data_IF_887584486244
#
_entry.id   IF_887584486244
#
_cell.length_a   1.000
_cell.length_b   1.000
_cell.length_c   1.000
_cell.angle_alpha   90.00
_cell.angle_beta   90.00
_cell.angle_gamma   90.00
#
_symmetry.space_group_name_H-M   'P 1'
#
loop_
_entity.id
_entity.type
_entity.pdbx_description
1 polymer ?
#
# COMPACT_ATOMS: atom_id res chain seq x y z
N UNK A 1 -10.49 23.33 26.47
CA UNK A 1 -9.64 22.22 26.78
C UNK A 1 -10.27 20.63 26.41
N UNK A 2 -9.68 19.95 26.17
CA UNK A 2 -10.39 18.56 25.95
C UNK A 2 -10.22 17.73 27.40
N UNK A 3 -11.43 16.96 27.47
CA UNK A 3 -11.55 15.72 28.44
C UNK A 3 -10.60 15.05 28.81
N UNK A 4 -9.49 14.71 27.81
CA UNK A 4 -7.79 14.33 27.88
C UNK A 4 -7.00 15.14 28.69
N UNK A 5 -7.06 16.19 28.49
CA UNK A 5 -5.95 17.33 28.81
C UNK A 5 -6.60 17.77 30.45
N UNK A 6 -7.79 17.66 30.78
CA UNK A 6 -8.19 17.88 31.84
C UNK A 6 -7.54 16.57 32.96
N UNK A 7 -7.79 15.21 32.15
CA UNK A 7 -7.24 14.05 32.98
C UNK A 7 -6.02 14.29 33.38
N UNK A 8 -5.39 14.44 32.21
CA UNK A 8 -3.57 14.49 32.18
C UNK A 8 -2.77 15.51 33.21
N UNK A 9 -3.21 16.63 33.08
CA UNK A 9 -2.93 17.70 34.49
C UNK A 9 -3.46 17.47 35.94
N UNK A 10 -4.49 16.51 36.06
CA UNK A 10 -5.24 15.75 37.49
C UNK A 10 -4.63 14.74 37.69
N UNK A 11 -3.82 13.64 36.74
CA UNK A 11 -3.49 12.79 37.52
C UNK A 11 -2.35 12.70 36.64
N UNK A 12 -1.64 13.63 35.91
CA UNK A 12 0.03 13.76 35.31
C UNK A 12 0.40 14.39 35.89
N UNK A 13 0.33 15.80 37.14
CA UNK A 13 0.96 16.82 37.30
C UNK A 13 2.33 17.32 36.96
N UNK A 14 3.05 16.23 37.44
CA UNK A 14 4.09 16.04 36.89
C UNK A 14 4.98 15.95 35.42
N UNK A 15 3.96 15.54 34.53
CA UNK A 15 3.99 14.66 33.21
C UNK A 15 3.85 13.15 33.48
N UNK A 16 3.94 12.51 32.11
CA UNK A 16 3.82 10.99 31.91
C UNK A 16 5.18 10.49 32.24
N UNK A 17 5.50 9.61 32.98
CA UNK A 17 6.56 8.59 33.18
C UNK A 17 6.74 7.75 31.72
N UNK A 18 8.06 7.50 31.72
CA UNK A 18 8.46 6.17 30.65
C UNK A 18 9.09 5.37 31.05
N UNK A 19 8.40 4.43 30.75
CA UNK A 19 9.02 3.53 31.16
C UNK A 19 9.09 2.18 30.28
N UNK A 20 10.34 1.20 30.71
CA UNK A 20 10.64 -0.10 29.97
C UNK A 20 9.60 -1.02 30.08
N UNK A 21 9.56 -1.84 28.84
CA UNK A 21 8.32 -3.10 28.98
C UNK A 21 8.92 -4.09 30.37
N UNK A 22 10.23 -4.07 30.10
CA UNK A 22 10.57 -4.97 31.54
C UNK A 22 10.24 -4.76 32.87
N UNK A 23 10.31 -2.95 32.98
CA UNK A 23 9.37 -2.53 34.16
C UNK A 23 7.87 -2.93 34.60
N UNK A 24 7.06 -2.83 33.45
CA UNK A 24 5.75 -3.00 33.80
C UNK A 24 5.46 -4.49 33.35
N UNK A 25 6.56 -5.40 32.75
CA UNK A 25 6.05 -6.89 32.45
C UNK A 25 5.95 -7.68 33.78
N UNK A 26 4.85 -7.89 34.21
CA UNK A 26 4.29 -9.71 35.47
C UNK A 26 5.39 -10.36 34.59
N UNK A 27 5.36 -11.06 33.71
CA UNK A 27 5.68 -12.00 33.36
C UNK A 27 6.44 -11.99 31.56
N UNK A 28 7.35 -12.47 30.65
CA UNK A 28 7.82 -12.85 29.65
C UNK A 28 8.46 -13.24 29.00
N UNK A 29 7.87 -14.25 28.05
CA UNK A 29 8.31 -15.65 27.64
C UNK A 29 8.12 -15.58 26.03
N UNK A 30 8.83 -16.61 25.40
CA UNK A 30 8.70 -17.04 24.23
C UNK A 30 7.91 -18.30 23.75
N UNK A 31 6.97 -18.15 23.43
CA UNK A 31 6.45 -19.58 22.70
C UNK A 31 6.96 -20.51 22.16
N UNK A 32 6.15 -21.54 22.26
CA UNK A 32 6.80 -22.85 21.41
C UNK A 32 6.37 -23.05 20.17
N UNK A 33 7.31 -23.60 18.90
CA UNK A 33 7.22 -23.98 17.65
C UNK A 33 5.91 -24.42 17.55
N UNK A 34 4.94 -24.09 16.58
CA UNK A 34 3.66 -24.41 15.87
C UNK A 34 4.18 -24.96 14.64
N UNK A 35 4.05 -25.54 13.66
CA UNK A 35 4.66 -26.34 12.64
C UNK A 35 3.74 -25.66 11.46
N UNK A 36 3.86 -25.71 10.36
CA UNK A 36 2.61 -25.24 9.67
C UNK A 36 1.73 -26.72 9.22
N UNK A 37 2.11 -27.72 9.35
CA UNK A 37 1.64 -29.28 9.52
C UNK A 37 0.57 -29.56 10.62
N UNK A 38 0.71 -28.63 11.79
CA UNK A 38 0.32 -28.60 12.83
C UNK A 38 -0.74 -27.99 13.16
N UNK A 39 -1.49 -27.01 11.72
CA UNK A 39 -2.25 -26.06 11.77
C UNK A 39 -3.69 -26.84 11.41
N UNK A 40 -4.82 -26.67 12.13
CA UNK A 40 -5.75 -27.45 12.08
C UNK A 40 -6.87 -26.44 11.89
N UNK A 41 -8.71 -26.53 11.84
CA UNK A 41 -9.29 -25.72 11.67
C UNK A 41 -9.71 -25.65 13.05
N UNK A 42 -10.40 -26.39 13.47
CA UNK A 42 -10.71 -26.97 15.00
C UNK A 42 -9.71 -27.41 16.31
N UNK A 43 -9.43 -27.00 17.40
CA UNK A 43 -8.94 -27.52 18.50
C UNK A 43 -8.37 -25.66 19.39
N UNK A 44 -7.54 -26.39 20.35
CA UNK A 44 -6.96 -25.27 20.76
C UNK A 44 -6.75 -24.02 20.08
N UNK A 45 -7.00 -22.54 20.52
CA UNK A 45 -6.90 -21.42 19.69
C UNK A 45 -5.42 -21.18 19.49
N UNK A 46 -4.88 -20.90 18.26
CA UNK A 46 -3.18 -20.47 18.36
C UNK A 46 -3.05 -19.29 17.48
N UNK A 47 -1.89 -18.78 18.00
CA UNK A 47 -0.96 -18.08 17.05
C UNK A 47 0.27 -18.35 16.40
N UNK A 48 0.56 -17.95 15.00
CA UNK A 48 1.86 -17.91 14.55
C UNK A 48 2.39 -16.63 14.35
N UNK A 49 3.70 -16.32 14.45
CA UNK A 49 4.37 -15.58 14.05
C UNK A 49 3.70 -14.21 13.15
N UNK A 50 3.76 -15.20 11.82
CA UNK A 50 3.28 -14.77 10.15
C UNK A 50 2.09 -13.91 10.06
N UNK A 51 1.11 -14.58 11.07
CA UNK A 51 -0.46 -14.05 11.23
C UNK A 51 -0.25 -12.31 12.09
N UNK A 52 0.64 -12.22 13.07
CA UNK A 52 0.77 -10.94 13.69
C UNK A 52 0.97 -9.99 12.44
N UNK A 53 2.25 -10.52 11.34
CA UNK A 53 2.26 -9.90 9.92
C UNK A 53 0.83 -9.13 9.02
N UNK A 54 0.14 -10.27 9.21
CA UNK A 54 -0.90 -10.23 7.98
C UNK A 54 -2.26 -10.14 7.98
N UNK A 55 -2.76 -10.62 9.43
CA UNK A 55 -3.81 -10.98 9.85
C UNK A 55 -4.42 -10.13 10.66
N UNK A 56 -3.47 -9.56 12.04
CA UNK A 56 -4.08 -9.11 13.17
C UNK A 56 -3.34 -7.23 13.07
N UNK A 57 -4.34 -6.71 13.80
CA UNK A 57 -4.12 -5.26 13.87
C UNK A 57 -3.20 -5.08 14.72
N UNK A 58 -3.38 -3.53 15.65
CA UNK A 58 -3.22 -3.10 16.80
C UNK A 58 -3.69 -4.11 17.45
N UNK A 59 -4.77 -4.82 18.06
CA UNK A 59 -5.48 -5.54 18.96
C UNK A 59 -6.35 -6.93 18.18
N UNK A 60 -6.15 -7.87 18.59
CA UNK A 60 -7.31 -8.95 18.14
C UNK A 60 -8.21 -9.53 19.09
N UNK A 61 -9.68 -9.87 19.26
CA UNK A 61 -10.43 -10.86 19.98
C UNK A 61 -10.60 -12.25 19.43
N UNK A 62 -10.36 -12.89 18.13
CA UNK A 62 -10.35 -14.19 17.85
C UNK A 62 -8.84 -14.93 17.23
N UNK A 63 -8.49 -15.71 17.17
CA UNK A 63 -7.11 -16.20 16.69
C UNK A 63 -7.91 -17.26 15.31
N UNK A 64 -7.66 -17.02 14.08
CA UNK A 64 -8.09 -17.45 12.92
C UNK A 64 -7.51 -18.70 12.79
N UNK A 65 -6.40 -19.37 13.67
CA UNK A 65 -5.72 -20.90 13.38
C UNK A 65 -5.78 -21.65 15.22
N UNK A 66 -5.75 -22.66 14.64
CA UNK A 66 -6.61 -24.06 16.11
C UNK A 66 -4.86 -24.93 15.60
N UNK A 67 -4.86 -24.94 16.75
CA UNK A 67 -3.82 -26.77 16.84
C UNK A 67 -4.30 -27.76 17.82
N UNK A 68 -4.24 -28.82 17.64
CA UNK A 68 -3.65 -29.80 18.84
C UNK A 68 -2.87 -29.92 19.60
N UNK A 69 -3.98 -29.29 21.24
CA UNK A 69 -2.20 -29.34 21.72
C UNK A 69 -1.70 -30.39 22.42
N UNK A 70 -1.36 -31.74 22.13
CA UNK A 70 -1.26 -32.96 22.26
C UNK A 70 0.45 -33.36 21.65
N UNK A 71 0.30 -32.06 20.04
CA UNK A 71 0.92 -32.27 19.32
C UNK A 71 2.24 -31.23 19.67
N UNK A 72 2.21 -30.48 20.54
CA UNK A 72 3.04 -28.91 21.23
C UNK A 72 3.64 -29.83 22.47
N UNK A 73 4.96 -30.05 22.32
CA UNK A 73 5.53 -30.72 23.49
C UNK A 73 5.68 -30.16 24.54
N UNK A 74 5.79 -28.50 24.52
CA UNK A 74 6.05 -27.62 25.60
C UNK A 74 4.63 -26.44 25.37
N UNK A 75 3.94 -26.85 25.66
CA UNK A 75 2.31 -25.37 25.53
C UNK A 75 3.30 -24.62 26.00
N UNK A 76 3.08 -23.27 25.34
CA UNK A 76 2.94 -22.03 25.77
C UNK A 76 1.91 -21.15 25.76
N UNK A 77 1.55 -20.54 26.51
CA UNK A 77 -0.24 -19.73 26.38
C UNK A 77 -0.14 -18.21 26.55
N UNK A 78 -1.07 -17.95 26.13
CA UNK A 78 -1.16 -16.84 26.16
C UNK A 78 -3.40 -16.29 26.20
N UNK A 79 -3.64 -14.91 27.32
CA UNK A 79 -4.94 -14.75 26.98
C UNK A 79 -5.25 -13.59 27.59
N UNK A 80 -6.07 -13.44 27.52
CA UNK A 80 -7.08 -11.85 27.96
C UNK A 80 -5.89 -10.74 28.13
N UNK A 81 -5.71 -9.82 27.75
CA UNK A 81 -4.80 -9.02 28.16
C UNK A 81 -3.00 -9.15 28.02
N UNK A 82 -2.91 -9.85 27.01
CA UNK A 82 -1.12 -10.02 26.74
C UNK A 82 -1.03 -9.57 25.52
N UNK A 83 0.19 -8.92 25.65
CA UNK A 83 0.76 -8.48 23.91
C UNK A 83 1.83 -9.46 23.47
N UNK A 84 1.50 -9.86 22.41
CA UNK A 84 2.28 -10.81 21.11
C UNK A 84 2.96 -9.92 20.51
N UNK A 85 4.25 -10.37 20.88
CA UNK A 85 5.55 -9.39 19.53
C UNK A 85 6.15 -10.79 18.71
N UNK A 86 6.16 -10.81 17.47
CA UNK A 86 6.15 -11.73 16.42
C UNK A 86 8.01 -11.25 16.05
N UNK A 87 8.91 -11.48 16.56
CA UNK A 87 10.47 -11.37 16.93
C UNK A 87 11.14 -12.21 15.65
N UNK A 88 10.04 -12.47 14.57
CA UNK A 88 11.18 -13.15 13.16
C UNK A 88 10.57 -12.16 12.15
N UNK A 89 11.10 -11.51 11.31
CA UNK A 89 10.27 -11.23 10.36
C UNK A 89 11.39 -11.12 8.62
N UNK A 90 10.78 -10.10 7.68
CA UNK A 90 11.35 -9.70 6.63
C UNK A 90 11.88 -8.75 6.02
N UNK A 91 11.28 -7.47 7.38
CA UNK A 91 11.94 -6.12 7.17
C UNK A 91 11.96 -6.00 8.46
N UNK A 92 12.92 -5.01 8.18
CA UNK A 92 13.75 -3.91 9.57
C UNK A 92 12.62 -3.70 9.79
N UNK A 93 12.34 -2.35 9.44
CA UNK A 93 11.21 -1.52 9.80
C UNK A 93 10.12 -2.20 10.71
N UNK A 94 9.89 -3.18 10.50
CA UNK A 94 8.24 -4.22 11.08
C UNK A 94 8.58 -5.29 12.02
N UNK A 95 10.47 -5.02 11.79
CA UNK A 95 10.29 -6.53 12.84
C UNK A 95 10.10 -5.75 14.53
N UNK A 96 9.26 -7.00 15.11
CA UNK A 96 8.81 -7.20 16.42
C UNK A 96 7.14 -6.38 16.39
N UNK A 97 6.81 -6.41 15.50
CA UNK A 97 5.46 -6.04 15.36
C UNK A 97 4.37 -6.79 16.50
N UNK A 98 3.90 -6.53 17.22
CA UNK A 98 3.06 -6.40 18.15
C UNK A 98 1.39 -6.03 18.07
N UNK A 99 0.14 -7.16 18.52
CA UNK A 99 -0.70 -6.66 19.27
C UNK A 99 -1.23 -7.40 20.54
N UNK A 100 -1.73 -6.97 21.09
CA UNK A 100 -2.92 -7.19 22.05
C UNK A 100 -3.86 -7.97 21.88
N UNK A 101 -4.10 -9.12 22.67
CA UNK A 101 -4.87 -10.38 22.90
C UNK A 101 -6.28 -9.49 23.39
N UNK A 102 -7.18 -9.38 23.26
CA UNK A 102 -8.56 -9.01 23.95
C UNK A 102 -9.55 -9.66 23.76
N UNK A 103 -9.63 -11.47 23.59
CA UNK A 103 -10.57 -12.59 23.28
C UNK A 103 -10.35 -12.91 24.73
N UNK A 104 -11.35 -13.84 25.43
CA UNK A 104 -11.49 -15.02 26.79
C UNK A 104 -11.17 -15.91 26.59
N UNK A 105 -10.52 -16.44 25.17
CA UNK A 105 -10.53 -18.28 25.21
C UNK A 105 -8.55 -18.22 25.70
N UNK A 106 -8.22 -19.39 25.82
CA UNK A 106 -6.21 -19.24 26.49
C UNK A 106 -6.49 -19.72 24.91
N UNK A 107 -5.10 -19.80 24.64
CA UNK A 107 -4.76 -19.61 23.36
C UNK A 107 -3.23 -19.92 23.69
N UNK A 108 -2.69 -20.58 22.66
CA UNK A 108 -0.96 -21.17 22.58
C UNK A 108 -0.43 -19.96 21.62
N UNK A 109 0.93 -19.99 22.15
CA UNK A 109 1.95 -18.94 21.56
C UNK A 109 2.75 -19.72 20.37
N UNK A 110 3.25 -19.47 19.39
CA UNK A 110 4.36 -19.93 18.39
C UNK A 110 5.30 -19.52 19.05
N UNK A 111 6.62 -20.87 18.22
CA UNK A 111 7.86 -20.37 18.48
C UNK A 111 8.35 -19.02 18.46
N UNK A 112 8.45 -18.20 16.94
CA UNK A 112 8.76 -16.81 17.17
C UNK A 112 7.50 -15.74 17.58
N UNK A 113 7.14 -16.07 18.75
CA UNK A 113 6.33 -15.26 19.45
C UNK A 113 6.93 -15.20 20.82
N UNK A 114 7.19 -13.57 21.17
CA UNK A 114 7.71 -13.63 22.63
C UNK A 114 6.05 -12.78 23.13
N UNK A 115 4.90 -13.25 24.44
CA UNK A 115 4.66 -13.00 25.19
C UNK A 115 4.86 -12.38 26.59
N UNK A 116 4.23 -11.25 26.54
CA UNK A 116 4.44 -10.17 27.51
C UNK A 116 2.90 -10.07 28.24
N UNK A 117 3.03 -10.44 29.61
CA UNK A 117 2.21 -9.86 30.78
C UNK A 117 2.13 -8.69 31.27
N UNK A 118 1.03 -8.04 31.82
CA UNK A 118 1.44 -6.65 32.28
C UNK A 118 -0.25 -6.34 32.98
N UNK A 119 -0.13 -5.54 33.69
CA UNK A 119 -1.18 -5.15 34.16
C UNK A 119 -1.64 -3.65 33.62
N UNK A 120 -1.36 -3.00 32.41
CA UNK A 120 -1.53 -1.92 32.20
C UNK A 120 -3.31 -2.41 31.44
N UNK A 121 -3.91 -1.23 30.48
CA UNK A 121 -4.92 -1.05 29.53
C UNK A 121 -3.97 -1.92 28.12
N UNK A 122 -4.14 -3.63 27.73
CA UNK A 122 -4.12 -4.08 26.25
C UNK A 122 -4.25 -3.28 25.53
N UNK A 123 -5.05 -2.50 24.86
CA UNK A 123 -5.25 -1.68 24.17
C UNK A 123 -4.36 -0.65 24.01
N UNK A 124 -4.40 0.42 25.13
CA UNK A 124 -3.38 1.37 25.31
C UNK A 124 -1.97 0.79 25.15
N UNK A 125 -1.79 -0.28 25.59
CA UNK A 125 -0.07 -0.66 24.79
C UNK A 125 0.02 -1.20 23.57
N UNK A 126 -1.12 -1.97 22.76
CA UNK A 126 -1.22 -2.41 21.86
C UNK A 126 -1.16 -0.86 20.70
N UNK A 127 -1.36 0.25 20.83
CA UNK A 127 -1.19 1.84 20.24
C UNK A 127 0.01 2.46 20.78
N UNK A 128 0.52 2.26 22.57
CA UNK A 128 2.00 2.74 22.24
C UNK A 128 3.01 2.36 21.52
N UNK A 129 2.93 0.74 21.44
CA UNK A 129 3.58 0.09 20.89
C UNK A 129 3.60 -0.13 19.01
N UNK A 130 2.74 0.84 18.71
CA UNK A 130 2.41 0.80 17.41
C UNK A 130 3.04 2.00 16.71
N UNK A 131 3.62 3.03 17.19
CA UNK A 131 3.76 4.51 16.88
C UNK A 131 5.28 4.55 16.78
N UNK A 132 5.47 5.30 16.03
CA UNK A 132 6.46 5.61 15.10
C UNK A 132 7.94 5.38 16.03
N UNK A 133 8.05 5.94 17.14
CA UNK A 133 9.06 5.86 18.41
C UNK A 133 8.83 4.28 18.59
N UNK A 134 7.89 3.94 18.90
CA UNK A 134 8.33 2.65 19.62
C UNK A 134 8.93 1.45 18.57
N UNK A 135 8.39 1.76 17.13
CA UNK A 135 8.83 1.07 15.91
C UNK A 135 10.40 1.30 15.57
N UNK A 136 10.78 2.66 15.87
CA UNK A 136 12.27 2.96 16.08
C UNK A 136 13.24 2.36 16.71
N UNK A 137 12.38 2.02 18.04
CA UNK A 137 13.41 1.27 19.30
C UNK A 137 13.38 -0.19 18.84
N UNK A 138 12.51 -0.68 18.20
CA UNK A 138 12.48 -2.08 17.37
C UNK A 138 13.15 -2.65 16.69
N UNK A 139 13.31 -1.46 15.87
CA UNK A 139 14.77 -1.59 14.77
C UNK A 139 15.54 -0.96 15.16
N UNK A 140 15.82 -0.93 15.97
CA UNK A 140 17.59 -0.18 16.80
C UNK A 140 18.38 -1.47 16.45
N UNK A 141 19.39 -1.05 16.15
CA UNK A 141 20.56 -1.88 15.68
C UNK A 141 20.41 -3.21 14.79
N UNK A 142 19.25 -3.08 14.19
CA UNK A 142 19.19 -4.38 13.42
C UNK A 142 19.92 -4.29 11.54
N UNK A 143 20.19 -5.08 10.72
CA UNK A 143 20.56 -4.57 9.84
C UNK A 143 19.58 -5.63 9.24
N UNK A 144 19.78 -5.18 7.85
CA UNK A 144 18.80 -5.52 6.54
C UNK A 144 19.43 -6.88 6.16
N UNK A 145 18.74 -8.25 6.26
CA UNK A 145 18.91 -9.40 5.99
C UNK A 145 17.86 -10.34 4.86
N UNK A 146 17.81 -11.49 4.53
CA UNK A 146 17.13 -12.37 4.30
C UNK A 146 15.88 -12.86 5.46
N UNK A 147 16.15 -12.29 6.93
CA UNK A 147 15.53 -12.52 7.94
C UNK A 147 15.99 -11.80 8.96
N UNK A 148 15.63 -10.93 9.76
CA UNK A 148 15.68 -10.03 10.80
C UNK A 148 14.87 -10.48 11.99
N UNK A 149 15.73 -10.59 12.91
CA UNK A 149 15.45 -11.07 14.08
C UNK A 149 15.29 -10.47 15.08
N UNK A 150 14.71 -10.10 16.25
CA UNK A 150 14.43 -9.51 17.23
C UNK A 150 14.60 -10.68 19.01
N UNK A 151 14.60 -10.52 20.09
CA UNK A 151 15.18 -11.01 21.18
C UNK A 151 14.21 -10.12 22.66
N UNK A 152 14.19 -11.43 23.15
CA UNK A 152 13.60 -11.09 24.81
C UNK A 152 14.25 -9.59 25.46
N UNK A 153 15.44 -9.56 25.11
CA UNK A 153 15.87 -8.53 25.87
C UNK A 153 15.47 -7.03 25.37
N UNK A 154 16.11 -7.46 23.26
CA UNK A 154 15.76 -6.25 23.29
C UNK A 154 13.86 -5.99 22.97
N UNK A 155 12.75 -6.68 23.35
CA UNK A 155 11.82 -6.12 23.66
C UNK A 155 11.54 -5.35 25.39
N UNK A 156 12.42 -5.94 26.02
CA UNK A 156 11.68 -5.43 27.29
C UNK A 156 12.89 -3.88 27.20
N UNK A 157 13.56 -3.74 26.56
CA UNK A 157 14.55 -2.40 26.24
C UNK A 157 13.55 -1.30 26.41
N UNK A 158 12.49 -1.92 25.35
CA UNK A 158 11.43 -0.54 24.78
C UNK A 158 11.12 0.02 25.47
N UNK A 159 11.07 1.53 25.65
CA UNK A 159 10.04 2.26 25.96
C UNK A 159 9.30 2.97 25.82
N UNK A 160 7.79 3.37 26.63
CA UNK A 160 6.57 3.56 26.63
C UNK A 160 5.97 4.58 27.27
N UNK A 161 5.62 5.72 27.13
CA UNK A 161 4.69 6.10 28.38
C UNK A 161 3.80 5.35 28.95
N UNK A 162 3.97 5.33 30.65
CA UNK A 162 2.89 4.70 31.42
C UNK A 162 1.41 5.91 32.26
N UNK A 163 0.92 6.47 31.36
CA UNK A 163 0.02 7.04 32.55
C UNK A 163 -1.11 6.57 32.94
N UNK A 164 -1.43 6.93 34.08
CA UNK A 164 -2.42 6.06 35.15
C UNK A 164 -3.59 5.04 34.13
N UNK A 165 -4.20 4.38 34.42
CA UNK A 165 -5.07 3.48 33.80
C UNK A 165 -6.63 4.56 33.11
N UNK A 166 -6.90 5.36 34.17
CA UNK A 166 -8.07 6.41 33.99
C UNK A 166 -7.72 6.72 32.72
N UNK A 167 -6.05 7.11 32.89
CA UNK A 167 -5.96 8.05 31.45
C UNK A 167 -5.42 7.49 30.04
N UNK A 168 -5.22 6.15 30.51
CA UNK A 168 -5.04 4.95 29.30
C UNK A 168 -6.40 4.67 28.57
N UNK A 169 -7.30 4.57 29.28
CA UNK A 169 -8.61 4.09 28.89
C UNK A 169 -9.36 5.17 28.17
N UNK A 170 -8.82 6.67 28.19
CA UNK A 170 -9.83 7.08 27.50
C UNK A 170 -8.80 7.84 26.67
N UNK A 171 -7.49 7.61 26.30
CA UNK A 171 -6.90 7.65 25.27
C UNK A 171 -7.19 6.17 24.46
N UNK A 172 -7.74 5.33 24.45
CA UNK A 172 -7.95 3.87 24.28
C UNK A 172 -9.52 4.74 23.49
N UNK A 173 -10.12 5.15 24.31
CA UNK A 173 -11.89 5.20 23.63
C UNK A 173 -11.26 6.35 22.37
N UNK A 174 -10.84 7.22 22.80
CA UNK A 174 -9.91 8.11 21.55
C UNK A 174 -10.01 7.36 20.04
N UNK A 175 -8.87 6.37 20.42
CA UNK A 175 -8.38 5.85 19.10
C UNK A 175 -9.08 4.87 18.74
N UNK A 176 -9.80 3.73 19.66
CA UNK A 176 -10.93 3.56 18.87
C UNK A 176 -11.81 4.09 17.97
N UNK A 177 -12.30 4.81 18.20
CA UNK A 177 -13.22 5.76 17.65
C UNK A 177 -12.30 6.37 16.31
N UNK A 178 -11.53 7.01 16.41
CA UNK A 178 -10.60 7.17 15.30
C UNK A 178 -10.20 6.22 14.45
N UNK A 179 -9.90 4.62 14.73
CA UNK A 179 -9.50 3.71 14.05
C UNK A 179 -10.74 2.93 13.41
N UNK A 180 -12.03 3.51 14.06
CA UNK A 180 -12.88 2.70 13.05
C UNK A 180 -13.66 3.34 12.27
N UNK A 181 -13.91 5.05 12.30
CA UNK A 181 -13.95 6.22 11.43
C UNK A 181 -13.05 6.00 10.38
N UNK A 182 -11.80 5.82 10.78
CA UNK A 182 -10.70 5.26 9.49
C UNK A 182 -11.06 4.48 8.72
N UNK A 183 -11.48 3.40 9.24
CA UNK A 183 -11.90 1.79 8.75
C UNK A 183 -12.91 2.10 7.78
N UNK A 184 -13.85 2.81 8.12
CA UNK A 184 -14.95 3.13 7.77
C UNK A 184 -15.09 4.07 6.07
N UNK A 185 -13.78 5.40 6.77
CA UNK A 185 -13.93 5.90 5.26
C UNK A 185 -13.03 5.57 4.41
N UNK A 186 -11.96 4.40 4.91
CA UNK A 186 -11.32 3.74 3.67
C UNK A 186 -11.49 2.89 3.30
N UNK A 187 -12.89 1.99 3.67
CA UNK A 187 -13.55 1.31 2.77
C UNK A 187 -14.28 1.52 2.33
N UNK A 188 -14.96 2.76 2.50
CA UNK A 188 -15.68 3.67 1.26
C UNK A 188 -15.21 4.23 0.30
N UNK A 189 -13.82 4.99 0.51
CA UNK A 189 -12.85 5.13 -0.56
C UNK A 189 -12.62 3.89 -1.48
N UNK A 190 -12.04 2.78 -1.27
CA UNK A 190 -11.88 1.65 -1.92
C UNK A 190 -12.99 0.85 -2.46
N UNK A 191 -14.14 1.04 -1.74
CA UNK A 191 -15.12 0.61 -2.81
C UNK A 191 -15.46 1.71 -4.00
N UNK A 192 -15.33 3.23 -3.55
CA UNK A 192 -16.10 4.38 -4.81
C UNK A 192 -14.73 3.83 -5.59
N UNK A 193 -13.39 3.58 -5.36
CA UNK A 193 -12.09 3.17 -6.59
C UNK A 193 -12.76 2.31 -7.49
N UNK A 194 -12.94 0.99 -6.80
CA UNK A 194 -13.48 -0.14 -7.39
C UNK A 194 -14.69 0.35 -8.54
N UNK A 195 -15.38 0.75 -8.24
CA UNK A 195 -16.99 1.54 -8.62
C UNK A 195 -16.00 2.33 -9.56
N UNK A 196 -15.12 3.30 -9.30
CA UNK A 196 -14.89 4.23 -10.73
C UNK A 196 -14.17 3.41 -11.56
N UNK A 197 -13.08 2.29 -10.90
CA UNK A 197 -12.55 1.48 -11.83
C UNK A 197 -13.13 0.56 -12.88
N UNK A 198 -14.57 0.32 -12.37
CA UNK A 198 -15.10 -0.46 -13.28
C UNK A 198 -16.09 0.25 -14.43
N UNK A 199 -16.56 1.87 -13.95
CA UNK A 199 -16.82 2.82 -14.99
C UNK A 199 -15.94 3.25 -15.41
N UNK A 200 -14.71 3.21 -15.60
CA UNK A 200 -13.80 3.77 -16.94
C UNK A 200 -13.48 2.66 -17.65
N UNK A 201 -13.85 1.16 -17.13
CA UNK A 201 -13.69 0.29 -18.32
C UNK A 201 -14.97 0.20 -18.97
N UNK A 202 -15.86 -0.06 -18.65
CA UNK A 202 -17.32 0.43 -19.55
C UNK A 202 -17.58 1.60 -20.48
N UNK A 203 -16.63 2.96 -20.01
CA UNK A 203 -16.96 3.73 -21.13
C UNK A 203 -15.61 3.87 -22.28
N UNK A 204 -14.84 3.02 -21.61
CA UNK A 204 -13.23 2.81 -22.37
C UNK A 204 -13.80 2.23 -23.61
N UNK A 205 -14.12 1.13 -23.05
CA UNK A 205 -14.95 0.32 -24.01
C UNK A 205 -16.09 0.31 -25.19
N UNK A 206 -17.10 1.11 -24.49
CA UNK A 206 -17.73 1.64 -25.34
C UNK A 206 -17.56 2.58 -26.13
N UNK A 207 -16.62 3.16 -25.70
CA UNK A 207 -16.06 5.06 -26.40
C UNK A 207 -15.02 4.61 -27.72
N UNK A 208 -14.35 3.44 -27.65
CA UNK A 208 -13.42 2.62 -28.62
C UNK A 208 -14.18 1.68 -29.21
N UNK A 209 -14.82 1.49 -29.25
CA UNK A 209 -15.61 0.40 -29.85
C UNK A 209 -16.36 1.36 -30.89
N UNK A 210 -15.98 1.37 -32.05
CA UNK A 210 -16.24 2.10 -33.61
C UNK A 210 -17.04 0.64 -34.33
N UNK A 211 -17.70 -0.21 -33.65
CA UNK A 211 -18.22 -1.29 -34.50
C UNK A 211 -19.92 -0.78 -35.34
N UNK A 212 -19.88 -1.57 -36.00
CA UNK A 212 -21.41 -0.73 -36.71
C UNK A 212 -22.57 -0.57 -36.67
N UNK A 213 -22.82 -1.40 -35.38
CA UNK A 213 -24.23 -1.92 -35.21
C UNK A 213 -25.05 -0.67 -34.25
N UNK A 214 -24.33 0.80 -33.96
CA UNK A 214 -24.66 1.85 -32.90
C UNK A 214 -25.22 3.04 -33.70
N UNK A 215 -26.06 3.45 -34.90
CA UNK A 215 -26.58 5.07 -34.91
C UNK A 215 -25.62 5.70 -34.90
N UNK A 216 -25.40 6.38 -35.90
CA UNK A 216 -24.87 7.53 -35.97
C UNK A 216 -23.71 8.20 -36.00
N UNK A 217 -22.53 7.56 -36.02
CA UNK A 217 -20.77 7.92 -36.39
C UNK A 217 -20.62 7.65 -37.43
N UNK A 218 -20.34 8.91 -38.44
CA UNK A 218 -20.15 8.40 -39.74
C UNK A 218 -18.73 7.57 -39.92
N UNK A 219 -18.63 6.91 -41.23
CA UNK A 219 -17.54 5.96 -41.69
C UNK A 219 -16.22 6.29 -40.94
N UNK A 220 -15.87 5.45 -39.78
CA UNK A 220 -14.68 5.35 -39.38
C UNK A 220 -13.83 4.32 -40.11
N UNK A 221 -12.50 4.97 -40.47
CA UNK A 221 -11.69 4.41 -41.41
C UNK A 221 -11.04 3.58 -40.46
N UNK A 222 -10.82 1.74 -40.42
CA UNK A 222 -10.07 0.81 -40.31
C UNK A 222 -8.65 1.17 -41.03
N UNK A 223 -7.94 0.34 -40.41
CA UNK A 223 -5.98 0.83 -40.84
C UNK A 223 -5.54 -0.42 -39.99
N UNK A 224 -4.53 -0.74 -39.90
CA UNK A 224 -3.74 -1.46 -40.23
C UNK A 224 -2.90 -0.78 -38.95
N UNK A 225 -2.31 -1.07 -37.55
CA UNK A 225 -1.19 -0.44 -36.56
C UNK A 225 0.13 -0.27 -37.45
N UNK A 226 0.49 -1.34 -38.27
CA UNK A 226 1.69 -1.12 -39.50
C UNK A 226 1.67 0.28 -40.08
N UNK A 227 0.59 0.47 -40.45
CA UNK A 227 0.02 1.32 -41.37
C UNK A 227 0.20 2.93 -41.08
N UNK A 228 -0.31 3.34 -39.95
CA UNK A 228 -0.44 4.03 -38.80
C UNK A 228 0.54 4.07 -37.76
N UNK A 229 1.43 3.91 -37.34
CA UNK A 229 2.82 3.83 -36.28
C UNK A 229 3.78 2.99 -36.86
N UNK A 230 4.94 3.59 -36.61
CA UNK A 230 6.24 2.99 -36.63
C UNK A 230 6.73 2.28 -35.02
N UNK A 231 6.69 0.79 -35.17
CA UNK A 231 6.56 -0.27 -34.27
C UNK A 231 8.02 -0.52 -33.87
N UNK A 232 8.73 -0.13 -33.19
CA UNK A 232 10.33 -0.63 -32.70
C UNK A 232 10.37 -1.01 -31.35
N UNK A 233 11.07 -1.96 -31.19
CA UNK A 233 12.04 -3.02 -30.29
C UNK A 233 12.97 -1.78 -29.77
N UNK A 234 12.99 -1.63 -28.23
CA UNK A 234 13.96 -0.90 -27.69
C UNK A 234 15.27 -2.09 -27.45
N UNK A 235 16.04 -1.04 -26.68
CA UNK A 235 17.51 -1.84 -26.88
C UNK A 235 18.55 -2.72 -25.15
N UNK A 236 19.30 -3.63 -25.69
CA UNK A 236 18.99 -4.32 -24.16
C UNK A 236 19.68 -3.30 -23.24
N UNK A 237 20.18 -3.54 -22.33
CA UNK A 237 20.81 -3.05 -20.90
C UNK A 237 20.79 -3.99 -20.03
N UNK A 238 21.96 -3.49 -19.44
CA UNK A 238 22.11 -4.76 -18.26
C UNK A 238 21.85 -4.05 -17.15
N UNK A 239 20.98 -5.23 -16.18
CA UNK A 239 20.61 -5.31 -15.07
C UNK A 239 21.13 -4.91 -13.62
N UNK A 240 22.05 -4.41 -13.56
CA UNK A 240 23.23 -3.93 -12.89
C UNK A 240 23.00 -2.14 -12.77
N UNK A 241 22.64 -1.64 -14.43
CA UNK A 241 22.36 -0.08 -14.79
C UNK A 241 20.86 0.33 -14.08
N UNK A 242 20.04 -0.92 -13.68
CA UNK A 242 18.93 -0.21 -13.16
C UNK A 242 18.48 -0.14 -12.02
N UNK A 243 18.34 0.93 -11.29
CA UNK A 243 18.02 1.41 -10.14
C UNK A 243 16.73 0.96 -9.91
N UNK A 244 16.00 0.28 -8.66
CA UNK A 244 14.95 0.53 -8.35
C UNK A 244 14.40 1.59 -7.97
N UNK A 245 14.81 2.80 -7.28
CA UNK A 245 14.63 4.23 -7.16
C UNK A 245 15.10 5.02 -8.00
N UNK A 246 14.11 6.08 -7.95
CA UNK A 246 14.87 7.66 -8.90
C UNK A 246 16.13 8.38 -8.15
N UNK A 247 16.96 8.66 -8.12
CA UNK A 247 18.08 9.05 -8.02
C UNK A 247 18.40 10.30 -8.60
N UNK A 248 19.33 11.33 -7.70
CA UNK A 248 19.98 12.37 -9.10
C UNK A 248 20.59 11.66 -10.39
N UNK A 249 21.40 10.52 -10.25
CA UNK A 249 22.25 9.82 -11.11
C UNK A 249 21.48 9.02 -11.97
N UNK A 250 20.40 8.37 -11.16
CA UNK A 250 19.10 7.43 -12.42
C UNK A 250 18.01 8.33 -12.18
N UNK A 251 17.60 9.48 -12.89
CA UNK A 251 16.67 9.90 -12.86
C UNK A 251 15.70 9.85 -14.37
N UNK A 252 16.14 8.53 -15.42
CA UNK A 252 15.52 8.80 -16.32
C UNK A 252 14.31 7.41 -16.53
N UNK A 253 13.46 7.21 -16.38
CA UNK A 253 12.44 5.89 -16.62
C UNK A 253 12.76 4.79 -17.38
N UNK A 254 13.13 4.13 -16.73
CA UNK A 254 13.38 2.55 -17.92
C UNK A 254 11.82 1.93 -18.02
N UNK A 255 11.53 1.17 -19.23
CA UNK A 255 10.29 0.63 -19.47
C UNK A 255 10.91 -0.73 -20.36
N UNK A 256 10.32 -1.71 -19.60
CA UNK A 256 10.63 -3.15 -19.66
C UNK A 256 9.06 -3.87 -20.06
N UNK A 257 9.11 -5.52 -19.87
CA UNK A 257 7.72 -6.24 -20.37
C UNK A 257 6.50 -5.83 -19.72
N UNK A 258 6.43 -5.00 -18.28
CA UNK A 258 5.25 -4.90 -17.66
C UNK A 258 5.21 -3.60 -17.24
N UNK A 259 5.80 -2.58 -18.15
CA UNK A 259 5.99 -1.62 -17.98
C UNK A 259 7.19 -0.66 -17.13
N UNK A 260 6.87 -0.11 -16.11
CA UNK A 260 8.19 0.99 -15.74
C UNK A 260 8.69 -0.51 -14.52
N UNK A 261 10.65 -0.67 -15.35
CA UNK A 261 11.48 -1.34 -14.55
C UNK A 261 12.22 -0.39 -13.43
N UNK A 262 12.66 0.50 -13.40
CA UNK A 262 13.40 1.14 -12.57
C UNK A 262 14.19 2.48 -13.21
N UNK A 263 14.96 2.94 -12.90
CA UNK A 263 15.54 4.16 -13.43
C UNK A 263 16.94 3.77 -13.74
N UNK A 264 17.32 4.63 -14.74
CA UNK A 264 18.81 4.63 -15.07
C UNK A 264 19.46 6.12 -15.66
N UNK A 265 20.48 6.17 -15.64
CA UNK A 265 21.29 7.43 -16.12
C UNK A 265 21.41 8.00 -17.17
N UNK A 266 20.76 6.99 -18.55
CA UNK A 266 20.57 7.15 -20.09
C UNK A 266 19.43 7.31 -20.57
N UNK A 267 19.04 7.72 -21.99
CA UNK A 267 18.01 7.38 -22.50
C UNK A 267 18.24 7.33 -23.98
N UNK A 268 17.34 6.27 -24.91
CA UNK A 268 17.13 5.85 -25.92
C UNK A 268 16.20 6.64 -26.88
N UNK A 269 15.26 7.13 -25.76
CA UNK A 269 13.87 7.52 -26.35
C UNK A 269 13.43 8.94 -26.21
N UNK A 270 12.53 9.37 -26.84
CA UNK A 270 12.23 10.61 -26.70
C UNK A 270 10.83 11.04 -26.79
N UNK A 271 9.69 11.90 -26.21
CA UNK A 271 8.56 12.48 -26.28
C UNK A 271 7.62 11.32 -25.89
N UNK A 272 5.81 12.08 -26.01
CA UNK A 272 4.80 11.34 -25.44
C UNK A 272 4.38 9.91 -26.40
N UNK A 273 4.77 8.71 -25.91
CA UNK A 273 4.32 7.60 -26.65
C UNK A 273 4.12 6.24 -25.56
N UNK A 274 2.85 5.52 -26.47
CA UNK A 274 2.77 4.42 -25.89
C UNK A 274 3.88 3.56 -25.94
N UNK A 275 3.78 2.28 -24.98
CA UNK A 275 4.82 1.20 -24.79
C UNK A 275 4.37 0.44 -24.70
N UNK A 276 4.58 -1.36 -25.82
CA UNK A 276 3.80 -2.38 -25.70
C UNK A 276 5.06 -2.94 -24.86
N UNK A 277 4.31 -3.69 -23.90
CA UNK A 277 5.53 -5.21 -23.03
C UNK A 277 5.29 -6.65 -23.89
N UNK A 278 6.46 -6.59 -24.69
CA UNK A 278 6.90 -7.83 -25.52
C UNK A 278 7.14 -9.62 -24.98
N UNK A 279 7.43 -9.63 -23.60
CA UNK A 279 7.54 -11.12 -23.37
C UNK A 279 7.12 -10.79 -22.03
N UNK A 280 7.07 -12.31 -21.42
CA UNK A 280 6.25 -12.62 -20.48
C UNK A 280 5.24 -12.94 -20.34
N UNK A 281 4.29 -13.58 -19.04
CA UNK A 281 2.88 -13.43 -19.26
C UNK A 281 2.07 -12.59 -19.21
N UNK A 282 2.46 -11.32 -18.82
CA UNK A 282 1.90 -10.33 -19.51
C UNK A 282 1.91 -9.05 -20.69
N UNK A 283 2.79 -9.72 -21.51
CA UNK A 283 3.29 -9.27 -22.79
C UNK A 283 1.99 -8.33 -23.41
N UNK A 284 1.67 -7.17 -24.06
CA UNK A 284 0.53 -6.87 -24.47
C UNK A 284 0.28 -5.32 -23.82
N UNK A 285 0.86 -5.77 -22.56
CA UNK A 285 0.48 -4.73 -21.44
C UNK A 285 0.61 -3.35 -21.88
N UNK A 286 0.13 -2.36 -21.94
CA UNK A 286 0.68 -0.84 -22.69
C UNK A 286 0.94 0.12 -21.54
N UNK A 287 1.91 0.77 -21.27
CA UNK A 287 2.12 1.95 -21.00
C UNK A 287 2.65 3.07 -21.50
N UNK A 288 1.74 4.39 -20.88
CA UNK A 288 2.61 5.65 -21.56
C UNK A 288 3.85 6.06 -21.26
N UNK A 289 4.60 6.53 -21.62
CA UNK A 289 6.33 7.46 -21.31
C UNK A 289 5.74 8.66 -21.93
N UNK A 290 6.72 9.23 -21.22
CA UNK A 290 6.71 11.05 -21.43
C UNK A 290 7.79 11.46 -21.00
N UNK A 291 8.16 12.51 -22.06
CA UNK A 291 9.50 13.22 -21.81
C UNK A 291 10.81 12.19 -22.17
N UNK A 292 12.05 12.28 -21.76
CA UNK A 292 12.97 11.14 -22.22
C UNK A 292 12.87 9.88 -21.25
N UNK A 293 13.17 8.59 -21.98
CA UNK A 293 13.11 7.13 -21.32
C UNK A 293 14.08 6.61 -21.72
N UNK A 294 14.14 5.13 -21.32
CA UNK A 294 15.41 4.06 -21.99
C UNK A 294 13.54 2.85 -22.18
N UNK A 295 13.65 2.74 -23.20
CA UNK A 295 12.86 0.98 -23.14
C UNK A 295 14.15 0.27 -23.90
N UNK A 296 13.78 -0.72 -23.10
CA UNK A 296 14.76 -1.66 -23.05
C UNK A 296 14.17 -2.84 -24.65
N UNK A 297 14.83 -3.85 -24.80
CA UNK A 297 14.66 -5.09 -25.56
C UNK A 297 13.18 -5.72 -25.63
N UNK A 298 12.60 -5.90 -24.00
CA UNK A 298 11.49 -6.49 -24.04
C UNK A 298 10.51 -5.28 -23.80
N UNK A 299 10.32 -4.44 -24.63
CA UNK A 299 9.30 -3.16 -24.70
C UNK A 299 9.30 -2.58 -26.15
N UNK A 300 8.28 -2.36 -26.89
CA UNK A 300 8.05 -1.95 -28.06
C UNK A 300 7.54 -0.44 -28.09
N UNK A 301 8.14 0.27 -28.72
CA UNK A 301 7.65 1.81 -28.52
C UNK A 301 7.10 1.87 -30.06
N UNK A 302 5.29 2.82 -29.91
CA UNK A 302 4.81 2.65 -30.80
C UNK A 302 4.87 4.15 -30.97
N UNK A 303 5.24 4.44 -32.53
CA UNK A 303 5.32 6.02 -32.66
C UNK A 303 4.33 6.76 -33.68
N UNK A 304 3.03 7.32 -33.56
CA UNK A 304 2.52 7.75 -34.64
C UNK A 304 3.13 8.35 -35.78
N UNK A 305 2.55 8.31 -36.73
CA UNK A 305 2.40 8.79 -38.62
C UNK A 305 2.13 9.84 -38.63
N UNK A 306 1.61 10.42 -37.44
CA UNK A 306 0.38 11.61 -37.88
C UNK A 306 -1.16 11.51 -38.13
N UNK A 307 -1.46 10.12 -37.50
CA UNK A 307 -3.09 9.51 -37.64
C UNK A 307 -3.88 10.29 -36.32
N UNK A 308 -3.27 9.69 -35.03
CA UNK A 308 -3.58 9.82 -33.79
C UNK A 308 -2.70 10.96 -33.04
N UNK A 309 -3.86 11.10 -31.72
CA UNK A 309 -3.06 11.82 -30.46
C UNK A 309 -2.98 10.92 -29.76
N UNK A 310 -1.74 11.33 -28.91
CA UNK A 310 -1.07 9.87 -28.41
C UNK A 310 -1.90 9.34 -27.18
N UNK A 311 -2.34 10.00 -26.37
CA UNK A 311 -3.46 9.36 -25.58
C UNK A 311 -4.57 8.85 -25.93
N UNK A 312 -4.74 9.44 -26.97
CA UNK A 312 -5.71 8.39 -27.12
C UNK A 312 -5.78 7.10 -28.08
N UNK A 313 -4.43 7.28 -28.69
CA UNK A 313 -3.63 6.03 -29.60
C UNK A 313 -3.29 4.62 -28.06
N UNK A 314 -3.09 5.69 -27.37
CA UNK A 314 -2.50 4.34 -25.90
C UNK A 314 -4.10 4.15 -25.41
N UNK A 315 -5.16 4.97 -25.24
CA UNK A 315 -6.24 3.97 -24.69
C UNK A 315 -6.95 2.70 -25.45
N UNK A 316 -6.63 3.71 -26.89
CA UNK A 316 -7.47 2.43 -28.20
C UNK A 316 -6.11 0.97 -28.08
N UNK A 317 -4.89 1.19 -27.62
CA UNK A 317 -4.10 -0.19 -27.35
C UNK A 317 -4.32 -0.34 -26.10
N UNK A 318 -4.71 0.08 -25.16
CA UNK A 318 -5.33 -0.81 -24.02
C UNK A 318 -6.45 -1.18 -24.04
N UNK A 319 -7.27 -0.83 -25.26
CA UNK A 319 -8.28 -1.61 -25.33
C UNK A 319 -8.63 -2.95 -26.19
N UNK A 320 -7.59 -2.72 -27.12
CA UNK A 320 -7.17 -4.27 -28.16
C UNK A 320 -6.63 -5.50 -27.63
N UNK A 321 -6.68 -5.16 -26.19
CA UNK A 321 -6.36 -6.21 -25.79
C UNK A 321 -4.87 -7.48 -26.36
N UNK A 322 -4.08 -6.69 -26.57
CA UNK A 322 -2.62 -7.16 -27.30
C UNK A 322 -2.24 -8.82 -26.72
N UNK A 323 -2.34 -8.60 -25.90
CA UNK A 323 -2.37 -9.95 -25.14
C UNK A 323 -2.69 -10.97 -26.11
N UNK A 324 -3.93 -11.11 -26.65
CA UNK A 324 -4.76 -11.90 -27.18
C UNK A 324 -3.36 -12.55 -28.67
N UNK A 325 -2.56 -12.02 -28.56
CA UNK A 325 -1.52 -11.82 -30.02
C UNK A 325 -0.29 -12.74 -30.14
N UNK A 326 -0.30 -12.71 -29.00
CA UNK A 326 0.89 -13.80 -28.06
C UNK A 326 1.44 -15.16 -28.99
N UNK A 327 3.07 -15.36 -28.84
CA UNK A 327 3.07 -16.85 -29.23
C UNK A 327 2.38 -17.56 -28.32
N UNK A 328 2.34 -19.18 -28.93
CA UNK A 328 2.18 -19.58 -27.65
C UNK A 328 3.09 -20.62 -27.18
N UNK A 329 3.35 -21.06 -25.91
CA UNK A 329 5.04 -21.60 -25.03
C UNK A 329 5.67 -21.26 -24.06
N UNK A 330 6.24 -21.48 -23.47
CA UNK A 330 6.66 -21.17 -22.15
C UNK A 330 7.05 -19.75 -21.31
N UNK A 331 7.74 -19.24 -22.57
CA UNK A 331 7.83 -17.31 -22.72
C UNK A 331 6.76 -17.13 -23.80
N UNK A 332 5.72 -16.75 -23.81
CA UNK A 332 4.90 -16.11 -24.57
C UNK A 332 5.44 -14.59 -25.10
N UNK A 333 5.28 -14.22 -25.90
CA UNK A 333 6.06 -12.75 -26.61
C UNK A 333 4.81 -12.67 -27.54
N UNK A 334 5.17 -11.09 -28.09
CA UNK A 334 4.63 -10.28 -29.01
C UNK A 334 5.76 -10.19 -30.30
N UNK A 335 5.21 -10.15 -31.05
CA UNK A 335 6.21 -10.31 -32.60
C UNK A 335 5.78 -8.58 -33.36
N UNK A 336 6.16 -7.52 -33.38
CA UNK A 336 6.14 -6.60 -34.30
C UNK A 336 5.84 -6.70 -35.67
N UNK A 337 5.82 -7.82 -36.00
CA UNK A 337 4.96 -7.88 -37.22
C UNK A 337 3.68 -8.42 -37.23
N UNK A 338 3.28 -9.33 -35.76
CA UNK A 338 1.47 -9.90 -35.71
C UNK A 338 1.05 -8.44 -35.19
N UNK A 339 1.77 -7.38 -34.62
CA UNK A 339 1.70 -6.34 -33.92
C UNK A 339 0.98 -5.09 -35.09
N UNK A 340 1.87 -5.30 -36.18
CA UNK A 340 1.62 -4.67 -37.18
C UNK A 340 0.36 -4.65 -38.40
N UNK A 341 0.23 -5.78 -38.30
CA UNK A 341 -1.21 -6.48 -39.11
C UNK A 341 -2.69 -6.24 -37.79
N UNK A 342 -2.63 -5.39 -36.51
CA UNK A 342 -3.60 -5.38 -36.18
C UNK A 342 -4.30 -4.34 -36.55
N UNK A 343 -5.88 -4.48 -36.91
CA UNK A 343 -6.72 -3.49 -37.43
C UNK A 343 -7.32 -2.29 -36.25
N UNK A 344 -7.11 -1.45 -36.25
CA UNK A 344 -7.47 -0.28 -35.06
C UNK A 344 -8.04 0.76 -36.15
N UNK A 345 -8.98 2.03 -35.61
CA UNK A 345 -10.12 2.07 -35.39
C UNK A 345 -8.99 4.12 -35.91
N UNK A 346 -9.63 4.88 -36.60
CA UNK A 346 -8.85 5.91 -37.24
C UNK A 346 -9.89 6.69 -37.15
N UNK A 347 -10.75 7.62 -36.19
CA UNK A 347 -11.77 8.42 -36.06
C UNK A 347 -11.10 9.93 -36.35
N UNK A 348 -12.05 10.95 -36.47
CA UNK A 348 -11.38 12.09 -36.77
C UNK A 348 -10.81 12.54 -35.24
N UNK A 349 -9.81 13.75 -35.86
CA UNK A 349 -8.93 14.57 -34.83
C UNK A 349 -10.09 14.72 -33.27
N UNK A 350 -11.10 15.25 -33.96
CA UNK A 350 -11.96 16.10 -33.01
C UNK A 350 -12.59 15.00 -32.35
N UNK A 351 -13.00 13.85 -32.80
CA UNK A 351 -13.25 12.32 -31.86
C UNK A 351 -12.49 12.44 -30.96
N UNK A 352 -11.06 12.00 -31.51
CA UNK A 352 -9.85 11.60 -30.50
C UNK A 352 -9.93 12.43 -29.40
N UNK A 353 -9.80 13.85 -29.47
CA UNK A 353 -9.85 14.47 -28.53
C UNK A 353 -10.81 14.38 -27.54
N UNK A 354 -12.21 14.10 -28.09
CA UNK A 354 -13.09 14.17 -26.65
C UNK A 354 -12.76 12.72 -25.97
N UNK A 355 -12.75 11.98 -26.43
CA UNK A 355 -12.64 10.87 -26.30
C UNK A 355 -11.50 10.39 -24.89
N UNK A 356 -10.20 11.42 -25.52
CA UNK A 356 -9.15 11.60 -24.33
C UNK A 356 -9.65 12.31 -23.25
N UNK A 357 -10.38 13.44 -23.46
CA UNK A 357 -11.02 14.32 -22.59
C UNK A 357 -11.75 13.19 -21.21
N UNK A 358 -12.83 12.82 -21.51
CA UNK A 358 -13.52 11.55 -20.59
C UNK A 358 -12.59 10.29 -20.52
N UNK A 359 -11.52 9.69 -20.98
CA UNK A 359 -10.83 8.79 -20.35
C UNK A 359 -9.55 9.23 -19.65
N UNK A 360 -8.86 10.28 -20.02
CA UNK A 360 -7.77 11.00 -18.87
C UNK A 360 -8.32 11.35 -17.88
N UNK A 361 -9.48 12.44 -17.57
CA UNK A 361 -10.31 12.32 -16.56
C UNK A 361 -10.80 10.79 -15.42
N UNK A 362 -10.85 10.15 -16.22
CA UNK A 362 -11.37 9.00 -15.46
C UNK A 362 -10.05 8.00 -14.67
N UNK A 363 -9.00 8.30 -15.77
CA UNK A 363 -7.47 7.73 -15.64
C UNK A 363 -7.23 8.12 -14.24
N UNK A 364 -7.22 10.08 -14.11
CA UNK A 364 -6.66 10.92 -13.39
C UNK A 364 -6.89 10.36 -11.85
N UNK A 365 -8.96 10.14 -11.64
CA UNK A 365 -9.24 9.79 -10.36
C UNK A 365 -9.22 8.50 -10.10
N UNK A 366 -9.10 7.97 -10.95
CA UNK A 366 -8.51 6.26 -10.46
C UNK A 366 -7.05 5.66 -10.37
N UNK A 367 -6.16 6.23 -10.53
CA UNK A 367 -4.87 6.02 -10.88
C UNK A 367 -3.58 7.21 -10.13
N UNK A 368 -4.29 8.67 -10.40
CA UNK A 368 -3.21 9.43 -9.81
C UNK A 368 -3.17 9.19 -8.43
N UNK A 369 -1.78 9.05 -8.11
CA UNK A 369 -1.40 8.89 -6.42
C UNK A 369 -1.07 10.27 -5.71
N UNK A 370 -1.06 11.30 -6.71
CA UNK A 370 -1.25 12.38 -5.67
C UNK A 370 -2.18 13.45 -5.49
N UNK A 371 -3.29 13.27 -6.37
CA UNK A 371 -4.68 13.60 -6.31
C UNK A 371 -5.96 12.68 -6.65
N UNK A 372 -5.31 11.68 -7.11
CA UNK A 372 -6.49 10.74 -7.22
C UNK A 372 -7.32 10.03 -5.44
N UNK A 373 -8.61 9.10 -5.89
CA UNK A 373 -8.96 8.52 -4.85
C UNK A 373 -7.64 7.46 -3.99
N UNK A 374 -6.65 7.20 -5.05
CA UNK A 374 -5.54 6.44 -4.11
C UNK A 374 -4.65 7.77 -3.06
N UNK A 375 -4.39 8.55 -3.84
CA UNK A 375 -3.97 9.89 -2.87
C UNK A 375 -4.40 9.66 -1.49
N UNK A 376 -5.94 10.28 -1.77
CA UNK A 376 -6.84 10.47 -0.56
C UNK A 376 -6.69 9.45 0.65
N UNK A 377 -6.82 8.14 0.42
CA UNK A 377 -6.59 6.82 1.12
C UNK A 377 -5.38 6.91 1.57
N UNK A 378 -4.03 7.44 0.97
CA UNK A 378 -2.94 7.02 1.94
C UNK A 378 -2.84 8.29 2.42
N UNK A 379 -3.49 9.68 2.22
CA UNK A 379 -3.63 10.71 3.55
C UNK A 379 -4.24 10.44 4.25
N UNK A 380 -5.32 10.00 4.49
CA UNK A 380 -6.17 9.49 5.80
C UNK A 380 -5.53 8.41 6.47
N UNK A 381 -4.66 7.74 5.76
CA UNK A 381 -3.60 6.75 6.99
C UNK A 381 -2.90 7.57 7.57
N UNK A 382 -1.86 8.05 6.65
CA UNK A 382 -1.13 9.17 7.26
C UNK A 382 -1.32 9.82 8.37
N UNK A 383 -2.71 10.64 8.19
CA UNK A 383 -3.24 11.46 9.02
C UNK A 383 -3.57 11.05 10.39
N UNK A 384 -4.39 9.59 10.27
CA UNK A 384 -4.29 8.56 11.41
C UNK A 384 -3.08 8.49 12.13
N UNK A 385 -2.17 7.80 11.78
CA UNK A 385 -1.33 7.72 12.57
C UNK A 385 -0.23 8.71 13.32
N UNK A 386 -0.38 10.57 12.42
CA UNK A 386 0.08 11.24 12.97
C UNK A 386 -0.50 11.91 14.07
N UNK A 387 -2.14 11.78 14.23
CA UNK A 387 -2.45 11.91 15.16
C UNK A 387 -2.54 10.68 16.24
N UNK A 388 -2.52 9.64 16.04
CA UNK A 388 -2.33 8.95 16.78
C UNK A 388 -1.04 8.94 17.92
N UNK A 389 0.27 8.91 17.08
CA UNK A 389 1.41 9.30 17.63
C UNK A 389 1.63 10.58 18.69
N UNK A 390 0.80 11.77 17.92
CA UNK A 390 0.46 12.98 19.12
C UNK A 390 0.13 12.63 20.20
N UNK A 391 -0.99 11.56 20.44
CA UNK A 391 -1.96 11.77 21.47
C UNK A 391 -0.90 10.25 22.39
N UNK A 392 0.09 9.85 21.52
CA UNK A 392 0.99 9.04 22.64
C UNK A 392 1.82 9.54 23.12
N UNK A 393 2.80 10.81 22.63
CA UNK A 393 4.09 11.55 22.88
C UNK A 393 3.60 11.99 24.02
N UNK A 394 3.08 12.55 24.59
CA UNK A 394 2.96 13.47 26.04
C UNK A 394 3.96 14.58 25.82
N UNK A 395 4.25 14.95 24.92
CA UNK A 395 5.36 15.57 24.69
C UNK A 395 4.90 17.02 25.50
N UNK A 396 5.23 17.81 26.36
CA UNK A 396 5.24 18.85 27.12
C UNK A 396 5.20 20.00 25.95
N UNK A 397 4.23 20.14 26.06
CA UNK A 397 3.50 21.11 25.07
C UNK A 397 1.39 21.79 25.42
N UNK A 398 1.94 22.14 26.60
CA UNK A 398 -0.24 22.45 26.76
C UNK A 398 -0.63 23.43 25.92
N UNK A 399 -0.06 24.01 24.75
CA UNK A 399 -0.43 25.04 24.11
C UNK A 399 -1.12 24.87 22.42
N UNK A 400 -0.70 23.46 21.78
CA UNK A 400 -0.20 23.39 20.49
C UNK A 400 -1.89 22.55 20.05
N UNK A 401 -2.18 22.04 20.49
CA UNK A 401 -3.77 20.65 20.20
C UNK A 401 -4.59 21.63 19.51
N UNK A 402 -4.56 23.06 19.79
CA UNK A 402 -5.85 24.03 19.80
C UNK A 402 -5.53 24.68 18.72
N UNK A 403 -4.06 25.23 18.17
CA UNK A 403 -4.21 26.41 17.02
C UNK A 403 -3.89 25.53 15.73
N UNK A 404 -3.82 24.30 15.28
CA UNK A 404 -4.30 23.65 13.98
C UNK A 404 -5.63 23.81 13.44
N UNK A 405 -5.99 23.75 14.53
CA UNK A 405 -7.76 24.04 14.11
C UNK A 405 -8.35 25.30 13.30
N UNK A 406 -7.17 26.42 13.56
CA UNK A 406 -7.20 28.02 13.33
C UNK A 406 -6.79 27.80 12.06
N UNK A 407 -5.84 27.31 11.35
CA UNK A 407 -4.90 27.24 10.31
C UNK A 407 -6.21 26.04 8.96
N UNK A 408 -6.23 25.01 9.51
CA UNK A 408 -7.19 24.14 8.80
C UNK A 408 -8.35 25.12 8.51
N UNK A 409 -8.83 26.01 9.21
CA UNK A 409 -10.10 26.92 8.92
C UNK A 409 -9.73 28.02 8.31
N UNK A 410 -8.59 28.58 7.95
CA UNK A 410 -7.82 29.57 7.06
C UNK A 410 -7.46 29.50 5.73
N UNK A 411 -6.88 27.95 5.79
CA UNK A 411 -6.41 27.14 4.19
C UNK A 411 -7.78 26.26 3.54
N UNK A 412 -8.56 26.06 3.75
CA UNK A 412 -10.23 25.88 3.12
C UNK A 412 -11.00 27.93 2.63
N UNK A 413 -10.42 28.41 3.66
CA UNK A 413 -11.08 29.65 3.61
C UNK A 413 -10.31 30.68 2.27
N UNK A 414 -9.31 30.25 2.34
CA UNK A 414 -8.64 30.40 1.09
C UNK A 414 -9.00 29.51 -0.32
N UNK A 415 -8.77 28.26 -0.47
CA UNK A 415 -8.70 27.88 -1.48
C UNK A 415 -10.97 27.80 -1.92
N UNK A 416 -11.70 28.14 -1.57
CA UNK A 416 -13.02 28.94 -1.74
C UNK A 416 -13.10 30.20 -2.76
N UNK A 417 -12.19 30.85 -2.01
CA UNK A 417 -11.47 32.55 -2.64
C UNK A 417 -11.16 32.16 -4.33
N UNK A 418 -10.52 31.05 -4.78
CA UNK A 418 -9.68 30.95 -5.70
C UNK A 418 -10.71 30.65 -6.77
N UNK A 419 -12.08 30.12 -6.69
CA UNK A 419 -12.77 29.54 -7.13
C UNK A 419 -13.97 30.38 -7.85
N UNK A 420 -14.06 31.78 -7.85
CA UNK A 420 -14.75 32.85 -7.70
C UNK A 420 -14.66 33.74 -9.33
#
# INVERSE_FOLDING_TARGET
MSKLDEMIRAFCPDGVEYKTLGEIATDIYRGFGIKREQVTETGIPCVRYGEIYTTYGVWFDKCVSHTDERLIATPKYFEHGDILFAITGESVEDIAKSCAYTGHEKCLAGGDIVVLKHTQDPKYLGYALSTLDARKQKSAGKVKSKVVHSSVPSIKAIRIPVPPLEVQREIVRILDNFTELTAELTAELTAELTARKKQYEFYRDKLLNFDVHGGGISKVAWRTLGDTCHLQAGKAISAHLISDTQTAENSVPCYGANGLRGYVSIFNESGDKPIIGRQGALCGNVCFATGSYYATEHAIVVTDKGFFNSRFLYHLLVNADLNQYKTAGAQPGLSVAKLSDVKIPVPTRNIQDKIVNVLDNFDAICSDLNIGLPAEIEARQKQYEYYRDKLLTFAASSSTILTDRQTDRQTDRQTDRQTD
#
